data_IF_899881868922
#
_entry.id   IF_899881868922
#
_cell.length_a   1.000
_cell.length_b   1.000
_cell.length_c   1.000
_cell.angle_alpha   90.00
_cell.angle_beta   90.00
_cell.angle_gamma   90.00
#
_symmetry.space_group_name_H-M   'P 1'
#
loop_
_entity.id
_entity.type
_entity.pdbx_description
1 polymer ?
#
# COMPACT_ATOMS: atom_id res chain seq x y z
N UNK A 1 -2.95 -7.20 -1.17
CA UNK A 1 -1.70 -6.15 -0.94
C UNK A 1 -1.31 -6.62 0.01
N UNK A 2 -0.40 -6.11 1.20
CA UNK A 2 0.18 -6.30 2.57
C UNK A 2 -0.42 -5.18 3.10
N UNK A 3 -1.51 -4.35 2.81
CA UNK A 3 -2.02 -3.49 3.17
C UNK A 3 -3.40 -4.07 4.08
N UNK A 4 -3.13 -3.60 5.91
CA UNK A 4 -4.10 -4.28 6.45
C UNK A 4 -5.20 -3.26 6.26
N UNK A 5 -6.29 -3.39 6.56
CA UNK A 5 -8.04 -2.78 6.39
C UNK A 5 -8.69 -2.83 7.16
N UNK A 6 -9.33 -1.91 8.13
CA UNK A 6 -10.56 -1.83 8.37
C UNK A 6 -12.11 -1.99 7.55
N UNK A 7 -12.59 -3.05 7.46
CA UNK A 7 -14.17 -3.51 6.68
C UNK A 7 -15.19 -3.26 7.00
N UNK A 8 -15.78 -1.96 6.71
CA UNK A 8 -17.24 -2.01 6.98
C UNK A 8 -18.44 -3.16 6.31
N UNK A 9 -18.61 -4.45 6.99
CA UNK A 9 -19.30 -5.05 6.84
C UNK A 9 -20.85 -5.07 6.65
N UNK A 10 -21.73 -4.24 7.16
CA UNK A 10 -22.81 -3.44 6.44
C UNK A 10 -22.90 -2.79 5.69
N UNK A 11 -22.12 -3.35 4.15
CA UNK A 11 -22.31 -2.58 2.91
C UNK A 11 -21.46 -3.60 1.70
N UNK A 12 -22.17 -2.89 0.63
CA UNK A 12 -21.78 -4.00 -0.41
C UNK A 12 -21.99 -3.25 -1.86
N UNK A 13 -20.57 -3.21 -2.60
CA UNK A 13 -20.38 -3.10 -3.70
C UNK A 13 -20.73 -3.71 -4.80
N UNK A 14 -21.12 -5.08 -4.57
CA UNK A 14 -21.99 -5.99 -5.81
C UNK A 14 -22.41 -7.01 -5.17
N UNK A 15 -23.78 -7.25 -5.36
CA UNK A 15 -25.11 -8.05 -4.48
C UNK A 15 -24.80 -9.65 -4.42
N UNK A 16 -24.38 -10.16 -5.88
CA UNK A 16 -22.93 -11.27 -5.14
C UNK A 16 -21.45 -11.57 -5.13
N UNK A 17 -21.62 -12.12 -3.72
CA UNK A 17 -20.39 -12.47 -3.65
C UNK A 17 -19.58 -13.43 -4.26
N UNK A 18 -18.91 -13.66 -5.52
CA UNK A 18 -17.93 -14.90 -6.03
C UNK A 18 -17.56 -15.82 -4.84
N UNK A 19 -18.02 -16.58 -4.52
CA UNK A 19 -17.37 -17.51 -3.68
C UNK A 19 -15.76 -17.97 -3.80
N UNK A 20 -15.41 -17.99 -5.65
CA UNK A 20 -14.33 -18.07 -5.31
C UNK A 20 -13.38 -16.63 -5.45
N UNK A 21 -13.31 -16.08 -4.54
CA UNK A 21 -12.95 -14.73 -4.78
C UNK A 21 -11.42 -15.30 -3.80
N UNK A 22 -10.10 -14.70 -4.02
CA UNK A 22 -9.36 -15.16 -3.21
C UNK A 22 -8.92 -13.74 -2.33
N UNK A 23 -9.50 -12.82 -2.17
CA UNK A 23 -9.58 -11.49 -0.81
C UNK A 23 -11.02 -12.06 0.12
N UNK A 24 -11.69 -13.28 -0.11
CA UNK A 24 -12.50 -13.41 0.41
C UNK A 24 -13.93 -12.55 0.76
N UNK A 25 -14.34 -11.46 -0.31
CA UNK A 25 -15.26 -10.89 -0.45
C UNK A 25 -14.83 -9.84 0.19
N UNK A 26 -13.74 -9.41 0.95
CA UNK A 26 -13.30 -8.76 1.71
C UNK A 26 -12.91 -6.55 0.65
N UNK A 27 -12.59 -7.24 -0.41
CA UNK A 27 -12.64 -5.93 -1.47
C UNK A 27 -14.33 -5.70 -2.05
N UNK A 28 -15.42 -6.30 -1.33
CA UNK A 28 -16.67 -6.14 -2.02
C UNK A 28 -17.47 -4.63 -1.08
N UNK A 29 -16.77 -4.71 0.04
CA UNK A 29 -16.92 -4.26 1.03
C UNK A 29 -16.58 -1.86 1.35
N UNK A 30 -17.14 -1.54 2.11
CA UNK A 30 -16.24 0.25 2.27
C UNK A 30 -15.08 -0.38 2.99
N UNK A 31 -14.33 0.16 3.06
CA UNK A 31 -12.86 -0.52 3.96
C UNK A 31 -11.80 1.18 4.28
N UNK A 32 -11.24 1.04 5.18
CA UNK A 32 -9.73 2.20 5.37
C UNK A 32 -9.11 1.46 5.54
N UNK A 33 -7.73 1.51 4.44
CA UNK A 33 -6.25 1.70 4.35
C UNK A 33 -5.42 1.86 5.82
N UNK A 34 -4.64 1.01 6.11
CA UNK A 34 -3.85 1.64 7.62
C UNK A 34 -2.30 1.09 6.76
N UNK A 35 -1.51 2.38 6.47
CA UNK A 35 -0.23 2.16 6.24
C UNK A 35 0.52 2.66 7.40
N UNK A 36 1.33 1.86 7.09
CA UNK A 36 2.67 1.25 8.11
C UNK A 36 3.61 1.82 8.21
N UNK A 37 4.34 3.15 8.91
CA UNK A 37 5.48 3.40 8.84
C UNK A 37 6.69 2.40 9.77
N UNK A 38 7.61 2.34 8.95
CA UNK A 38 8.47 1.32 10.27
C UNK A 38 10.04 2.42 9.67
N UNK A 39 10.93 2.11 10.08
CA UNK A 39 12.24 2.62 10.57
C UNK A 39 13.27 2.13 9.45
N UNK A 40 13.64 3.01 8.79
CA UNK A 40 15.14 2.50 8.11
C UNK A 40 16.01 2.87 8.55
N UNK A 41 17.10 2.12 8.45
CA UNK A 41 18.48 2.23 9.14
C UNK A 41 18.85 3.71 8.49
N UNK A 42 20.14 3.81 9.14
CA UNK A 42 20.84 5.50 8.45
C UNK A 42 21.96 4.91 7.55
N UNK A 43 22.23 3.89 7.28
CA UNK A 43 23.27 3.49 6.51
C UNK A 43 22.60 3.54 5.02
N UNK A 44 22.61 4.12 4.02
CA UNK A 44 21.96 4.07 2.47
C UNK A 44 21.83 2.38 1.88
N UNK A 45 23.08 1.80 2.14
CA UNK A 45 23.07 0.28 1.74
C UNK A 45 22.27 -0.42 2.53
N UNK A 46 22.19 -0.30 3.92
CA UNK A 46 21.16 -1.18 4.38
C UNK A 46 19.65 -0.81 3.82
N UNK A 47 19.47 0.72 3.98
CA UNK A 47 18.36 1.45 3.16
C UNK A 47 17.61 0.29 2.20
N UNK A 48 18.76 0.49 0.88
CA UNK A 48 18.80 -0.46 -0.37
C UNK A 48 18.37 -1.87 -0.38
N UNK A 49 19.05 -2.31 0.52
CA UNK A 49 18.63 -3.99 1.31
C UNK A 49 17.33 -4.72 1.81
N UNK A 50 16.79 -3.56 2.60
CA UNK A 50 15.76 -3.20 2.77
C UNK A 50 14.26 -2.86 2.09
N UNK A 51 14.79 -2.06 1.06
CA UNK A 51 13.47 -1.35 0.25
C UNK A 51 13.70 -3.05 -1.53
N UNK A 52 15.21 -3.19 -1.33
CA UNK A 52 14.90 -4.35 -2.51
C UNK A 52 14.04 -6.03 -1.87
N UNK A 53 14.53 -6.00 -0.84
CA UNK A 53 13.84 -7.36 0.01
C UNK A 53 12.06 -7.03 0.00
N UNK A 54 12.12 -5.90 0.69
CA UNK A 54 10.57 -5.70 0.60
C UNK A 54 9.86 -6.03 -1.44
N UNK A 55 9.94 -5.35 -2.26
CA UNK A 55 10.04 -5.67 -3.50
C UNK A 55 10.39 -6.97 -3.83
N UNK A 56 11.39 -7.75 -3.22
CA UNK A 56 11.24 -8.82 -3.56
C UNK A 56 10.21 -10.32 -3.16
N UNK A 57 9.94 -9.94 -1.73
CA UNK A 57 8.66 -10.16 -1.17
C UNK A 57 7.53 -9.82 -1.92
N UNK A 58 7.30 -8.53 -2.37
CA UNK A 58 6.17 -8.42 -2.51
C UNK A 58 5.63 -9.27 -4.47
N UNK A 59 7.13 -9.30 -5.15
CA UNK A 59 7.16 -9.38 -6.61
C UNK A 59 6.52 -11.59 -5.80
N UNK A 60 6.97 -11.97 -5.14
CA UNK A 60 6.36 -13.61 -4.96
C UNK A 60 5.08 -13.80 -3.88
N UNK A 61 4.33 -12.50 -3.82
CA UNK A 61 3.12 -11.79 -3.75
C UNK A 61 2.37 -12.47 -4.76
N UNK A 62 2.85 -11.90 -6.02
CA UNK A 62 2.04 -11.54 -6.85
C UNK A 62 1.25 -12.78 -7.23
N UNK A 63 1.74 -13.96 -7.04
CA UNK A 63 1.54 -15.54 -7.19
C UNK A 63 0.21 -15.62 -7.11
N UNK A 64 -0.24 -14.73 -5.86
CA UNK A 64 -1.48 -14.86 -4.93
C UNK A 64 -2.52 -14.04 -5.76
N UNK A 65 -2.30 -13.15 -6.73
CA UNK A 65 -3.36 -12.24 -7.36
C UNK A 65 -3.94 -13.02 -8.32
N UNK A 66 -5.91 -12.54 -8.11
CA UNK A 66 -6.75 -13.52 -8.27
C UNK A 66 -6.30 -13.34 -10.48
N UNK A 67 -6.18 -11.86 -10.83
CA UNK A 67 -6.14 -11.88 -11.86
C UNK A 67 -4.33 -11.18 -12.41
N UNK A 68 -3.41 -11.46 -13.05
CA UNK A 68 -1.99 -10.87 -13.34
C UNK A 68 -2.20 -10.44 -15.06
N UNK A 69 -1.86 -8.86 -15.24
CA UNK A 69 -2.34 -8.37 -16.18
C UNK A 69 -0.41 -8.07 -17.00
N UNK A 70 -0.21 -9.57 -17.37
CA UNK A 70 1.38 -9.48 -17.83
C UNK A 70 1.42 -8.10 -18.87
N UNK A 71 0.52 -7.94 -19.88
CA UNK A 71 0.49 -6.93 -20.55
C UNK A 71 1.15 -5.43 -19.73
N UNK A 72 0.75 -5.09 -18.67
CA UNK A 72 1.70 -4.22 -17.84
C UNK A 72 3.39 -3.77 -18.09
N UNK A 73 3.91 -5.22 -18.32
CA UNK A 73 5.29 -5.38 -18.19
C UNK A 73 5.89 -5.32 -19.32
N UNK A 74 6.97 -4.71 -19.91
CA UNK A 74 8.01 -4.85 -20.49
C UNK A 74 8.88 -5.43 -20.41
N UNK A 75 9.79 -6.34 -21.26
CA UNK A 75 10.89 -6.62 -21.50
C UNK A 75 10.72 -7.68 -20.23
N UNK A 76 12.49 -7.64 -19.56
CA UNK A 76 12.66 -8.54 -18.45
C UNK A 76 12.07 -8.07 -17.29
N UNK A 77 11.35 -7.00 -16.93
CA UNK A 77 10.42 -7.25 -15.79
C UNK A 77 9.07 -8.24 -16.12
N UNK A 78 8.96 -8.14 -17.60
CA UNK A 78 7.75 -9.61 -17.80
C UNK A 78 8.22 -10.87 -17.47
N UNK A 79 9.20 -10.50 -17.54
CA UNK A 79 9.76 -12.27 -17.62
C UNK A 79 9.74 -12.95 -15.85
N UNK A 80 10.43 -11.43 -15.43
CA UNK A 80 10.45 -11.70 -13.38
C UNK A 80 9.31 -11.55 -13.26
N UNK A 81 8.49 -11.18 -13.21
CA UNK A 81 6.56 -11.50 -13.06
C UNK A 81 6.39 -12.03 -13.20
N UNK A 82 6.42 -12.76 -14.16
CA UNK A 82 5.73 -14.26 -14.75
C UNK A 82 6.66 -15.72 -13.70
N UNK A 83 8.11 -15.46 -13.79
CA UNK A 83 8.49 -15.99 -12.81
C UNK A 83 8.07 -16.65 -11.55
N UNK A 84 8.56 -15.47 -10.66
CA UNK A 84 7.75 -14.56 -9.32
C UNK A 84 6.38 -15.24 -9.29
N UNK A 85 5.29 -14.89 -10.18
CA UNK A 85 4.08 -15.31 -10.11
C UNK A 85 4.04 -16.98 -9.89
N UNK A 86 4.48 -17.95 -10.72
CA UNK A 86 4.68 -19.22 -10.50
C UNK A 86 5.22 -20.19 -9.38
N UNK A 87 6.15 -19.23 -9.05
CA UNK A 87 6.94 -19.35 -8.15
C UNK A 87 6.37 -19.19 -6.77
N UNK A 88 6.08 -18.26 -6.50
CA UNK A 88 5.44 -17.51 -5.65
C UNK A 88 4.46 -17.93 -5.28
N UNK A 89 3.53 -18.96 -5.80
CA UNK A 89 1.98 -20.00 -5.61
C UNK A 89 2.39 -20.86 -4.68
N UNK A 90 3.97 -21.27 -4.48
CA UNK A 90 4.58 -22.33 -3.83
C UNK A 90 4.62 -22.04 -2.30
N UNK A 91 5.13 -20.51 -2.24
CA UNK A 91 5.10 -20.04 -0.59
C UNK A 91 3.81 -19.69 -0.17
N UNK A 92 3.15 -20.13 0.73
CA UNK A 92 1.58 -19.86 1.52
C UNK A 92 1.85 -18.25 1.79
N UNK A 93 0.80 -17.78 1.74
CA UNK A 93 0.66 -15.98 1.62
C UNK A 93 0.72 -16.02 3.23
N UNK A 94 0.58 -16.67 4.09
CA UNK A 94 1.07 -16.34 5.52
C UNK A 94 2.60 -16.24 5.97
N UNK A 95 3.51 -16.96 5.03
CA UNK A 95 4.85 -17.46 5.67
C UNK A 95 5.04 -15.82 4.65
N UNK A 96 4.72 -15.41 3.40
CA UNK A 96 4.85 -13.93 2.75
C UNK A 96 4.88 -12.83 4.10
N UNK A 97 3.39 -13.06 4.25
CA UNK A 97 3.76 -11.87 5.60
C UNK A 97 4.48 -11.57 6.70
N UNK A 98 4.58 -12.93 7.01
CA UNK A 98 5.51 -12.84 8.45
C UNK A 98 6.80 -12.61 7.84
N UNK A 99 8.11 -13.08 6.28
CA UNK A 99 8.42 -12.24 5.77
C UNK A 99 8.28 -10.69 5.86
N UNK A 100 7.78 -10.57 5.07
CA UNK A 100 7.63 -8.82 5.04
C UNK A 100 7.29 -8.41 6.89
N UNK A 101 7.09 -8.70 7.68
CA UNK A 101 6.73 -8.08 8.79
C UNK A 101 8.79 -8.15 9.57
N UNK A 102 8.69 -9.61 9.84
CA UNK A 102 10.11 -9.25 9.89
C UNK A 102 11.14 -8.79 9.26
N UNK A 103 11.01 -8.34 7.97
CA UNK A 103 11.69 -7.48 7.54
C UNK A 103 11.32 -5.71 8.04
N UNK A 104 10.05 -5.82 8.16
CA UNK A 104 10.26 -4.19 8.62
C UNK A 104 10.64 -4.07 9.73
N UNK A 105 10.74 -4.75 10.58
CA UNK A 105 10.93 -4.65 12.09
C UNK A 105 12.61 -4.88 12.49
N UNK A 106 13.09 -5.30 11.39
CA UNK A 106 14.63 -5.41 11.37
C UNK A 106 15.62 -4.62 12.27
N UNK A 107 15.07 -2.75 11.77
CA UNK A 107 15.77 -1.83 11.71
C UNK A 107 15.33 -1.37 13.06
N UNK A 108 13.90 -1.67 13.54
CA UNK A 108 12.99 -0.96 14.60
C UNK A 108 13.90 -0.64 15.67
N UNK A 109 14.38 -1.11 16.22
CA UNK A 109 15.69 -0.58 17.31
C UNK A 109 16.49 0.47 17.25
N UNK A 110 16.78 0.45 16.26
CA UNK A 110 17.76 1.83 15.24
C UNK A 110 17.15 3.13 16.14
N UNK A 111 18.46 3.53 17.12
CA UNK A 111 18.15 4.94 17.90
C UNK A 111 18.56 6.25 17.14
N UNK A 112 19.37 6.05 16.19
CA UNK A 112 19.93 7.17 15.58
C UNK A 112 19.64 7.42 13.95
N UNK A 113 18.25 6.59 13.84
CA UNK A 113 17.66 6.60 12.43
C UNK A 113 16.29 7.73 12.47
N UNK A 114 16.22 8.91 11.47
CA UNK A 114 15.15 9.29 11.72
C UNK A 114 14.02 9.60 10.30
N UNK A 115 14.78 8.20 9.46
CA UNK A 115 14.19 7.72 8.21
C UNK A 115 13.42 7.21 8.11
N UNK A 116 11.67 7.08 7.68
CA UNK A 116 11.32 5.77 7.61
C UNK A 116 10.14 6.37 6.32
N UNK A 117 9.93 5.10 6.33
CA UNK A 117 9.39 4.73 5.12
C UNK A 117 7.70 3.98 5.18
N UNK A 118 7.26 3.43 4.24
CA UNK A 118 5.55 3.07 4.43
C UNK A 118 5.94 1.53 3.64
N UNK A 119 6.06 0.67 4.75
CA UNK A 119 6.74 -1.05 4.90
C UNK A 119 5.62 -1.67 3.78
N UNK A 120 4.32 -1.34 4.03
CA UNK A 120 3.16 -1.91 3.45
C UNK A 120 2.72 -1.16 2.39
N UNK A 121 3.02 -0.28 1.96
CA UNK A 121 2.90 0.59 0.10
C UNK A 121 3.13 -0.70 -1.28
N UNK A 122 2.43 -0.47 -2.02
CA UNK A 122 3.06 -0.84 -3.38
C UNK A 122 4.22 -0.67 -3.67
N UNK A 123 4.89 -1.45 -4.42
CA UNK A 123 6.32 -1.48 -5.19
C UNK A 123 6.72 0.00 -5.53
N UNK A 124 5.55 0.27 -6.45
CA UNK A 124 5.78 1.70 -6.98
C UNK A 124 6.12 3.13 -6.01
N UNK A 125 5.61 3.02 -4.86
CA UNK A 125 5.57 3.87 -3.10
C UNK A 125 6.67 3.58 -2.83
N UNK A 126 7.24 2.08 -2.55
CA UNK A 126 7.66 1.96 -1.27
C UNK A 126 9.50 2.65 -0.99
N UNK A 127 9.66 3.18 -2.01
CA UNK A 127 10.88 3.82 -1.77
C UNK A 127 11.06 5.62 -1.20
N UNK A 128 9.28 5.63 -1.03
CA UNK A 128 9.26 6.91 -0.29
C UNK A 128 9.91 6.62 1.06
N UNK A 129 10.75 7.95 1.64
CA UNK A 129 11.15 8.49 2.43
C UNK A 129 10.64 9.69 3.08
N UNK A 130 10.04 9.50 4.55
CA UNK A 130 9.59 9.80 5.13
C UNK A 130 10.32 10.66 6.60
N UNK A 131 10.29 11.80 6.79
CA UNK A 131 10.92 12.15 8.09
C UNK A 131 10.37 11.82 8.97
N UNK A 132 10.74 11.16 10.55
CA UNK A 132 9.98 10.48 11.77
C UNK A 132 9.36 12.45 12.14
N UNK A 133 9.86 13.28 12.02
CA UNK A 133 9.59 14.35 12.54
C UNK A 133 8.43 15.26 12.47
N UNK A 134 8.11 15.13 10.91
CA UNK A 134 6.76 15.21 10.34
C UNK A 134 5.71 14.27 10.92
N UNK A 135 5.65 13.14 11.78
CA UNK A 135 4.53 12.46 12.16
C UNK A 135 4.72 12.47 14.16
N UNK A 136 5.12 13.67 14.53
CA UNK A 136 5.32 14.00 15.89
C UNK A 136 4.04 14.50 16.26
N UNK A 137 3.60 15.84 15.25
CA UNK A 137 2.41 16.76 16.04
C UNK A 137 1.08 16.30 14.90
N UNK A 138 0.38 16.53 15.46
CA UNK A 138 -1.18 16.20 15.11
C UNK A 138 -2.08 17.59 15.21
N UNK A 139 -2.68 17.80 13.82
CA UNK A 139 -4.06 19.20 13.81
C UNK A 139 -5.56 18.37 13.65
N UNK A 140 -6.50 18.74 14.07
CA UNK A 140 -7.78 18.79 13.85
C UNK A 140 -8.48 19.35 12.63
N UNK A 141 -8.31 18.96 11.50
CA UNK A 141 -9.35 19.27 10.05
C UNK A 141 -10.75 19.49 10.55
N UNK A 142 -11.71 20.02 9.62
CA UNK A 142 -13.20 20.08 9.58
C UNK A 142 -12.63 19.24 7.93
N UNK A 143 -13.27 18.27 7.81
CA UNK A 143 -13.19 17.78 6.74
C UNK A 143 -15.12 17.16 6.19
N UNK A 144 -16.07 17.77 5.45
CA UNK A 144 -17.20 17.66 5.43
C UNK A 144 -17.71 17.67 7.09
N UNK A 145 -18.97 17.43 7.64
CA UNK A 145 -19.33 16.54 8.70
C UNK A 145 -18.29 16.38 9.86
N UNK A 146 -17.69 15.53 9.58
CA UNK A 146 -16.59 15.19 10.46
C UNK A 146 -15.40 16.27 10.84
N UNK A 147 -14.40 15.96 12.20
CA UNK A 147 -13.56 16.00 12.81
C UNK A 147 -12.62 15.16 12.48
N UNK A 148 -11.30 15.23 11.83
CA UNK A 148 -9.85 14.09 11.08
C UNK A 148 -8.79 14.28 11.45
N UNK A 149 -8.11 13.72 12.60
CA UNK A 149 -7.08 14.45 13.12
C UNK A 149 -6.34 13.91 12.10
N UNK A 150 -5.02 14.56 11.26
CA UNK A 150 -4.03 14.43 10.54
C UNK A 150 -2.52 14.98 11.15
N UNK A 151 -1.52 14.53 10.49
CA UNK A 151 0.05 14.95 10.15
C UNK A 151 -0.33 16.76 10.12
N UNK A 152 0.39 17.29 11.00
CA UNK A 152 0.28 18.77 10.73
C UNK A 152 1.48 19.17 9.52
N UNK A 153 2.24 18.46 9.31
CA UNK A 153 3.35 18.09 8.07
C UNK A 153 2.83 17.65 6.79
N UNK A 154 1.23 17.31 7.32
CA UNK A 154 1.06 16.85 5.86
C UNK A 154 0.70 17.33 4.73
N UNK A 155 1.05 18.40 4.33
CA UNK A 155 1.95 19.02 3.05
C UNK A 155 3.00 18.93 2.58
N UNK A 156 3.87 18.60 3.42
CA UNK A 156 5.62 17.70 3.07
C UNK A 156 4.82 16.50 2.78
N UNK A 157 4.53 16.10 3.39
CA UNK A 157 3.89 14.16 2.86
C UNK A 157 3.19 14.36 1.32
N UNK A 158 2.12 15.04 1.44
CA UNK A 158 1.62 14.88 0.18
C UNK A 158 2.36 15.83 -1.47
N UNK A 159 2.96 16.67 -0.98
CA UNK A 159 3.92 16.87 -2.35
C UNK A 159 5.29 16.07 -2.18
N UNK A 160 5.47 15.19 -1.87
CA UNK A 160 6.68 14.07 -1.42
C UNK A 160 6.16 12.99 -2.44
N UNK A 161 4.08 12.68 -2.14
CA UNK A 161 4.16 11.44 -2.97
C UNK A 161 3.38 11.93 -4.08
N UNK A 162 2.63 13.08 -4.17
CA UNK A 162 1.91 13.25 -5.55
C UNK A 162 2.66 14.06 -6.03
N UNK A 163 3.65 15.33 -5.66
CA UNK A 163 4.28 16.66 -6.32
C UNK A 163 3.26 17.32 -6.27
N UNK A 164 2.75 18.25 -7.22
CA UNK A 164 1.92 19.19 -7.15
C UNK A 164 0.25 18.64 -7.32
N UNK A 165 0.06 18.43 -5.87
CA UNK A 165 -1.01 17.62 -5.83
C UNK A 165 -2.16 18.57 -5.29
N UNK A 166 -2.04 19.72 -5.90
CA UNK A 166 -3.21 20.88 -5.49
C UNK A 166 -3.90 21.30 -6.65
N UNK A 167 -3.20 21.43 -7.49
CA UNK A 167 -3.85 21.47 -9.30
C UNK A 167 -4.26 20.04 -9.48
N UNK A 168 -5.27 20.16 -9.93
CA UNK A 168 -6.10 19.00 -10.20
C UNK A 168 -5.64 18.36 -11.88
N UNK A 169 -5.68 17.50 -12.41
CA UNK A 169 -5.19 16.96 -13.71
C UNK A 169 -6.26 17.41 -14.95
N UNK A 170 -6.20 17.45 -15.87
CA UNK A 170 -6.78 18.02 -16.78
C UNK A 170 -8.19 17.16 -17.34
N UNK A 171 -9.33 18.45 -17.53
CA UNK A 171 -10.77 17.58 -18.07
C UNK A 171 -10.61 16.39 -18.44
N UNK A 172 -10.29 15.68 -19.55
CA UNK A 172 -9.99 14.57 -20.15
C UNK A 172 -9.28 13.51 -19.42
N UNK A 173 -8.55 13.75 -18.39
CA UNK A 173 -7.56 12.59 -17.26
C UNK A 173 -8.45 12.43 -16.10
N UNK A 174 -9.36 13.55 -15.94
CA UNK A 174 -10.60 13.36 -14.61
C UNK A 174 -11.58 11.97 -15.08
N UNK A 175 -10.92 10.86 -15.08
CA UNK A 175 -11.77 9.48 -15.28
C UNK A 175 -12.00 8.69 -14.14
N UNK A 176 -12.82 8.40 -13.52
CA UNK A 176 -12.21 7.22 -12.60
C UNK A 176 -11.29 6.07 -12.81
N UNK A 177 -10.34 5.98 -12.17
CA UNK A 177 -9.22 4.96 -12.18
C UNK A 177 -9.57 3.68 -11.38
N UNK A 178 -10.05 3.94 -10.65
CA UNK A 178 -10.71 2.67 -9.18
C UNK A 178 -12.34 2.53 -9.99
N UNK A 179 -13.24 1.44 -10.10
CA UNK A 179 -14.71 1.40 -10.85
C UNK A 179 -15.60 2.09 -9.37
N UNK A 180 -16.54 2.01 -10.22
CA UNK A 180 -17.75 2.01 -9.77
C UNK A 180 -18.08 3.35 -8.33
N UNK A 181 -19.00 3.99 -8.77
CA UNK A 181 -19.52 5.33 -7.84
C UNK A 181 -20.80 4.40 -6.98
N UNK A 182 -21.27 3.40 -7.45
CA UNK A 182 -22.32 2.79 -6.54
C UNK A 182 -21.96 1.69 -5.61
N UNK A 183 -22.54 2.05 -4.40
CA UNK A 183 -22.03 1.46 -2.86
C UNK A 183 -23.27 1.12 -2.73
N UNK A 184 -23.79 0.21 -1.99
CA UNK A 184 -24.87 -0.15 -1.12
C UNK A 184 -24.42 -0.21 0.31
N UNK A 185 -24.99 0.51 1.56
CA UNK A 185 -24.65 0.31 2.78
C UNK A 185 -26.17 0.17 3.51
N UNK A 186 -26.19 -1.23 4.43
CA UNK A 186 -26.61 -1.29 5.32
C UNK A 186 -26.90 -0.89 6.90
N UNK A 187 -27.85 -0.85 6.82
CA UNK A 187 -27.84 -0.15 9.10
C UNK A 187 -27.48 -1.27 9.87
#
# INVERSE_FOLDING_TARGET
>A
DFTPRIIYKPSARHKNNDKKDPYEGKLNHLWVDIFILDKLPKSKLLQKFVLFNQKLIYLFSMGHRKKLELKKYKGSMKLAVLFFSIFGKIIPMRRLFKLQDGLSKLFYKSRKSTTWYYSNYQPDYIDIKVNKDWYEKYLNIKFEDATLSIIDEYDSVLHLVYGDYMTPPQKADRVPTHGSTEIEIYE
#
